data_IF_185681537868
#
_entry.id   IF_185681537868
#
_cell.length_a   1.000
_cell.length_b   1.000
_cell.length_c   1.000
_cell.angle_alpha   90.00
_cell.angle_beta   90.00
_cell.angle_gamma   90.00
#
_symmetry.space_group_name_H-M   'P 1'
#
loop_
_entity.id
_entity.type
_entity.pdbx_description
1 polymer ?
#
# COMPACT_ATOMS: atom_id res chain seq x y z
N UNK A 1 -16.62 2.47 -2.85
CA UNK A 1 -14.97 2.46 -3.56
C UNK A 1 -13.90 2.83 -2.96
N UNK A 2 -13.74 4.04 -1.69
CA UNK A 2 -13.09 4.33 -1.35
C UNK A 2 -12.01 3.28 -0.41
N UNK A 3 -12.40 2.16 0.09
CA UNK A 3 -11.88 1.42 1.02
C UNK A 3 -10.93 0.15 0.24
N UNK A 4 -11.09 0.27 -1.00
CA UNK A 4 -10.31 -0.52 -2.08
C UNK A 4 -9.05 0.22 -2.24
N UNK A 5 -8.83 1.31 -2.10
CA UNK A 5 -7.24 2.23 -1.33
C UNK A 5 -6.34 2.14 -0.89
N UNK A 6 -7.23 0.87 -0.02
CA UNK A 6 -5.87 0.72 1.07
C UNK A 6 -5.73 -0.33 1.50
N UNK A 7 -6.19 -1.65 0.13
CA UNK A 7 -5.57 -2.77 -0.12
C UNK A 7 -3.97 -2.95 -0.57
N UNK A 8 -3.42 -2.52 -1.70
CA UNK A 8 -1.93 -1.88 -1.52
C UNK A 8 -1.34 -2.15 -0.23
N UNK A 9 -2.16 -1.54 0.51
CA UNK A 9 -1.01 -1.16 2.53
C UNK A 9 -0.79 -3.01 2.93
N UNK A 10 -1.99 -3.84 2.69
CA UNK A 10 -1.82 -5.18 3.34
C UNK A 10 -1.01 -5.82 2.73
N UNK A 11 -1.05 -5.74 1.15
CA UNK A 11 -0.64 -6.57 -0.13
C UNK A 11 1.24 -6.50 0.35
N UNK A 12 1.81 -4.96 0.38
CA UNK A 12 3.23 -5.17 0.55
C UNK A 12 3.54 -5.65 1.79
N UNK A 13 3.05 -4.54 3.09
CA UNK A 13 3.62 -5.62 4.44
C UNK A 13 3.50 -7.03 4.36
N UNK A 14 2.47 -7.16 4.06
CA UNK A 14 1.73 -8.92 4.61
C UNK A 14 2.25 -9.61 3.17
N UNK A 15 2.76 -9.67 1.91
CA UNK A 15 3.33 -10.56 1.39
C UNK A 15 4.91 -10.17 0.88
N UNK A 16 5.11 -8.63 0.10
CA UNK A 16 6.20 -8.21 -0.19
C UNK A 16 7.50 -7.96 1.23
N UNK A 17 6.87 -7.22 2.22
CA UNK A 17 8.24 -7.52 3.71
C UNK A 17 7.95 -8.73 4.13
N UNK A 18 6.36 -9.35 4.61
CA UNK A 18 6.65 -10.37 5.17
C UNK A 18 7.43 -11.43 4.34
N UNK A 19 7.59 -11.76 3.22
CA UNK A 19 8.31 -13.05 2.53
C UNK A 19 9.96 -12.21 1.57
N UNK A 20 10.29 -11.04 2.42
CA UNK A 20 11.11 -10.42 1.88
C UNK A 20 12.48 -11.74 1.67
N UNK A 21 12.82 -12.18 2.86
CA UNK A 21 13.97 -12.84 2.51
C UNK A 21 13.59 -13.98 1.32
N UNK A 22 12.84 -14.38 1.51
CA UNK A 22 11.80 -15.48 0.39
C UNK A 22 12.23 -14.89 -1.44
N UNK A 23 11.41 -13.91 -1.34
CA UNK A 23 11.62 -13.22 -2.79
C UNK A 23 13.05 -12.86 -3.10
N UNK A 24 13.88 -12.09 -1.82
CA UNK A 24 15.23 -11.72 -1.50
C UNK A 24 16.13 -12.98 -2.66
N UNK A 25 16.05 -14.08 -1.75
CA UNK A 25 17.25 -15.19 -1.80
C UNK A 25 16.93 -16.48 -2.91
N UNK A 26 15.51 -16.54 -3.10
CA UNK A 26 15.29 -17.45 -4.22
C UNK A 26 14.80 -16.70 -5.66
N UNK A 27 13.90 -15.74 -5.28
CA UNK A 27 13.94 -15.32 -7.08
C UNK A 27 14.90 -13.98 -7.46
N UNK A 28 15.14 -12.92 -6.57
CA UNK A 28 16.27 -12.29 -6.76
C UNK A 28 17.59 -11.97 -6.83
N UNK A 29 18.01 -12.96 -6.22
CA UNK A 29 19.45 -13.63 -6.33
C UNK A 29 20.30 -12.18 -5.25
N UNK A 30 19.82 -11.51 -4.20
CA UNK A 30 20.21 -10.21 -3.74
C UNK A 30 21.57 -10.83 -3.31
N UNK A 31 22.36 -9.99 -3.56
CA UNK A 31 24.11 -10.27 -2.86
C UNK A 31 24.47 -10.83 -1.69
N UNK A 32 23.43 -10.38 -0.31
CA UNK A 32 23.62 -10.77 0.78
C UNK A 32 22.38 -10.78 1.37
N UNK A 33 22.63 -11.33 2.61
CA UNK A 33 21.88 -12.01 3.72
C UNK A 33 20.49 -10.71 3.92
N UNK A 34 19.22 -11.45 3.42
CA UNK A 34 17.92 -10.29 3.70
C UNK A 34 17.38 -10.52 4.84
N UNK A 35 17.02 -10.21 6.02
CA UNK A 35 16.23 -10.58 7.15
C UNK A 35 14.86 -9.73 7.58
N UNK A 36 13.91 -10.70 7.25
CA UNK A 36 12.53 -10.21 6.97
C UNK A 36 12.06 -9.49 8.17
N UNK A 37 12.46 -9.40 9.34
CA UNK A 37 12.43 -8.56 10.43
C UNK A 37 13.07 -7.22 10.18
N UNK A 38 14.70 -7.36 9.57
CA UNK A 38 14.95 -5.80 9.41
C UNK A 38 14.07 -5.06 8.36
N UNK A 39 13.64 -5.63 7.44
CA UNK A 39 12.49 -5.37 6.35
C UNK A 39 11.24 -4.66 6.99
N UNK A 40 11.00 -5.03 8.27
CA UNK A 40 9.19 -4.81 8.26
C UNK A 40 9.98 -4.01 9.19
N UNK A 41 10.64 -3.76 10.13
CA UNK A 41 11.32 -2.10 10.83
C UNK A 41 11.12 -1.38 9.95
N UNK A 42 12.46 -1.35 8.94
CA UNK A 42 12.61 -0.42 7.93
C UNK A 42 11.27 0.32 7.45
N UNK A 43 10.29 -0.92 6.93
CA UNK A 43 9.14 -0.39 6.34
C UNK A 43 8.43 0.34 6.96
N UNK A 44 7.99 0.20 8.49
CA UNK A 44 7.32 0.91 9.28
C UNK A 44 7.75 2.70 9.91
N UNK A 45 9.13 2.13 10.03
CA UNK A 45 10.19 3.58 10.37
C UNK A 45 9.45 4.39 8.81
N UNK A 46 9.73 3.94 7.59
CA UNK A 46 9.66 4.68 6.51
C UNK A 46 8.01 5.34 6.44
N UNK A 47 6.91 4.41 6.35
CA UNK A 47 5.85 4.81 7.14
C UNK A 47 5.23 5.61 7.63
N UNK A 48 5.79 5.71 9.25
CA UNK A 48 5.35 6.68 10.41
C UNK A 48 5.93 7.98 9.25
N UNK A 49 7.27 8.18 8.85
CA UNK A 49 7.30 9.19 7.94
C UNK A 49 6.94 10.02 6.94
N UNK A 50 6.59 8.32 6.12
CA UNK A 50 5.74 8.58 5.07
C UNK A 50 4.09 9.35 5.57
N UNK A 51 3.85 8.92 6.63
CA UNK A 51 2.50 9.74 7.11
C UNK A 51 2.45 11.32 7.50
N UNK A 52 3.52 11.56 7.96
CA UNK A 52 3.84 12.85 8.25
C UNK A 52 3.92 14.18 6.44
N UNK A 53 4.91 13.26 5.94
CA UNK A 53 5.15 13.74 4.84
C UNK A 53 3.92 14.09 3.45
N UNK A 54 2.88 12.77 3.66
CA UNK A 54 1.84 12.68 2.65
C UNK A 54 0.63 14.01 3.37
N UNK A 55 0.48 13.90 4.65
CA UNK A 55 -0.38 14.83 5.29
C UNK A 55 0.24 16.30 5.17
N UNK A 56 1.36 16.51 5.08
CA UNK A 56 1.97 17.66 4.73
C UNK A 56 1.59 18.24 3.25
N UNK A 57 1.94 17.26 2.67
CA UNK A 57 1.57 17.52 1.15
C UNK A 57 0.17 18.04 0.29
N UNK A 58 -0.60 17.21 1.70
CA UNK A 58 -1.77 16.69 0.94
C UNK A 58 -2.58 18.73 1.44
N UNK A 59 -1.93 19.15 2.79
CA UNK A 59 -2.52 20.36 2.79
C UNK A 59 -1.63 21.67 2.05
N UNK A 60 -0.57 21.23 1.50
CA UNK A 60 0.20 22.58 0.67
C UNK A 60 -0.19 22.27 -0.98
N UNK A 61 -0.64 20.74 -1.18
CA UNK A 61 -1.24 21.13 -2.78
C UNK A 61 -2.80 20.98 -2.69
N UNK A 62 -3.12 21.73 -1.31
CA UNK A 62 -4.81 21.58 -1.41
C UNK A 62 -5.38 20.43 -2.01
N UNK A 63 -5.17 19.34 -1.94
CA UNK A 63 -5.88 18.40 -2.58
C UNK A 63 -5.50 16.95 -1.78
N UNK A 64 -6.26 16.32 -0.81
CA UNK A 64 -6.02 14.76 -1.03
C UNK A 64 -5.87 14.28 -1.99
N UNK A 65 -6.54 14.24 -2.78
CA UNK A 65 -6.65 13.38 -3.82
C UNK A 65 -5.42 13.42 -4.78
N UNK A 66 -4.75 14.07 -5.22
CA UNK A 66 -3.02 14.77 -5.66
C UNK A 66 -1.96 14.28 -4.89
N UNK A 67 -2.29 14.16 -2.88
CA UNK A 67 -1.30 13.53 -2.41
C UNK A 67 -1.45 11.95 -2.48
N UNK A 68 -2.54 11.26 -2.59
CA UNK A 68 -2.96 10.12 -2.95
C UNK A 68 -2.76 9.37 -3.66
N UNK A 69 -2.36 10.37 -5.17
CA UNK A 69 -1.92 9.90 -6.37
C UNK A 69 -0.44 9.88 -6.09
N UNK A 70 0.30 10.99 -5.92
CA UNK A 70 2.02 10.84 -5.51
C UNK A 70 2.44 9.14 -4.88
N UNK A 71 1.71 9.28 -3.75
CA UNK A 71 1.77 8.10 -2.96
C UNK A 71 1.79 6.73 -3.45
N UNK A 72 0.79 6.65 -4.21
CA UNK A 72 0.66 5.56 -5.49
C UNK A 72 1.14 5.31 -6.09
N UNK A 73 1.48 6.63 -6.78
CA UNK A 73 2.69 6.40 -7.92
C UNK A 73 4.28 5.83 -7.30
N UNK A 74 4.27 6.51 -5.75
CA UNK A 74 5.30 5.83 -5.53
C UNK A 74 5.65 3.87 -4.97
N UNK A 75 4.85 4.06 -4.62
CA UNK A 75 4.09 2.54 -4.53
C UNK A 75 4.13 1.49 -5.89
N UNK A 76 3.85 2.40 -6.70
CA UNK A 76 3.67 1.49 -8.03
C UNK A 76 5.10 1.38 -8.91
N UNK A 77 6.08 2.61 -8.73
CA UNK A 77 7.67 2.70 -8.53
C UNK A 77 8.59 1.50 -7.79
N UNK A 78 8.05 1.69 -5.94
CA UNK A 78 8.68 0.49 -5.73
C UNK A 78 8.39 -0.91 -5.85
N UNK A 79 7.87 -1.05 -6.40
CA UNK A 79 6.45 -2.17 -6.49
C UNK A 79 7.62 -2.60 -7.83
N UNK A 80 7.59 -1.90 -8.39
CA UNK A 80 8.48 -2.50 -9.95
C UNK A 80 9.84 -2.45 -9.53
N UNK A 81 10.46 -1.59 -8.50
CA UNK A 81 11.54 -1.93 -8.52
C UNK A 81 12.40 -2.81 -7.34
N UNK A 82 11.31 -3.41 -6.92
CA UNK A 82 11.20 -4.21 -6.00
C UNK A 82 10.74 -6.25 -7.00
N UNK A 83 10.36 -5.73 -7.92
CA UNK A 83 10.31 -7.32 -8.81
C UNK A 83 11.79 -7.53 -10.00
N UNK A 84 12.33 -6.03 -9.99
CA UNK A 84 13.54 -5.69 -11.16
C UNK A 84 14.78 -5.68 -10.66
N UNK A 85 14.83 -5.54 -8.89
CA UNK A 85 16.43 -5.59 -8.15
C UNK A 85 16.98 -6.98 -8.37
N UNK A 86 16.91 -7.69 -9.38
CA UNK A 86 17.38 -9.15 -9.30
C UNK A 86 19.00 -8.46 -9.15
N UNK A 87 19.82 -9.31 -8.44
CA UNK A 87 21.45 -9.10 -8.20
C UNK A 87 21.57 -8.19 -7.65
N UNK A 88 20.49 -7.57 -7.02
CA UNK A 88 21.20 -5.94 -6.21
C UNK A 88 21.55 -6.61 -4.75
N UNK A 89 22.62 -5.09 -4.08
CA UNK A 89 22.68 -5.43 -2.78
C UNK A 89 21.66 -5.31 -1.57
N UNK A 90 21.97 -5.33 -0.87
CA UNK A 90 21.00 -5.76 0.27
C UNK A 90 21.22 -4.02 0.75
N UNK A 91 21.72 -3.23 0.72
CA UNK A 91 21.37 -2.23 0.23
C UNK A 91 20.46 -1.24 -0.18
N UNK A 92 20.54 -1.78 -1.45
CA UNK A 92 19.74 -0.91 -2.55
C UNK A 92 17.87 -1.92 -2.29
N UNK A 93 17.85 -3.05 -1.72
CA UNK A 93 16.71 -3.84 -1.42
C UNK A 93 16.26 -2.90 -0.32
N UNK A 94 16.67 -2.90 0.85
CA UNK A 94 16.30 -1.92 1.82
C UNK A 94 15.77 -0.64 1.48
N UNK A 95 16.38 -0.48 1.00
CA UNK A 95 15.97 1.22 0.88
C UNK A 95 14.73 0.78 -0.32
N UNK A 96 14.58 0.37 -1.30
CA UNK A 96 13.20 -0.42 -2.17
C UNK A 96 12.31 -0.42 -0.74
N UNK A 97 12.22 -1.46 0.11
CA UNK A 97 11.17 -1.29 1.23
C UNK A 97 11.34 -0.33 1.95
N UNK A 98 11.97 0.63 2.45
CA UNK A 98 11.92 2.15 2.77
C UNK A 98 11.40 2.58 1.53
N UNK A 99 11.39 3.21 0.55
CA UNK A 99 10.34 3.23 -0.66
C UNK A 99 9.24 2.97 -0.84
N UNK A 100 8.73 1.57 -0.37
CA UNK A 100 7.52 1.18 -0.14
C UNK A 100 6.99 1.53 0.76
N UNK A 101 7.50 1.68 2.02
CA UNK A 101 6.80 1.92 3.44
C UNK A 101 6.70 3.19 3.47
N UNK A 102 7.43 4.59 3.08
CA UNK A 102 7.52 6.21 2.10
C UNK A 102 5.86 6.09 1.84
N UNK A 103 5.57 5.41 0.34
CA UNK A 103 4.23 5.83 -0.40
C UNK A 103 3.16 4.63 0.58
N UNK A 104 3.36 3.91 1.17
CA UNK A 104 2.08 3.90 2.16
C UNK A 104 1.87 4.56 3.65
N UNK A 105 3.00 5.62 4.18
CA UNK A 105 2.38 5.92 4.85
C UNK A 105 1.09 6.55 4.10
N UNK A 106 0.91 6.93 3.05
CA UNK A 106 -0.66 7.83 3.10
C UNK A 106 -2.15 7.18 4.02
N UNK A 107 -1.89 5.77 3.99
CA UNK A 107 -2.65 5.33 4.81
C UNK A 107 -3.36 6.35 5.89
N UNK A 108 -2.96 7.19 6.76
CA UNK A 108 -3.68 8.59 7.30
C UNK A 108 -4.25 8.57 6.56
N UNK A 109 -4.12 9.81 5.35
CA UNK A 109 -5.19 10.28 4.82
C UNK A 109 -5.99 9.37 4.04
N UNK A 110 -6.09 8.22 4.13
CA UNK A 110 -6.95 7.17 3.44
C UNK A 110 -8.17 7.08 4.41
N UNK A 111 -7.77 6.91 5.49
CA UNK A 111 -8.36 7.01 6.85
C UNK A 111 -9.47 8.14 6.95
N UNK A 112 -9.01 9.02 6.66
CA UNK A 112 -9.70 10.67 6.75
C UNK A 112 -10.53 10.77 5.30
N UNK A 113 -10.12 10.32 4.38
CA UNK A 113 -10.90 10.55 3.42
C UNK A 113 -12.15 9.02 3.00
N UNK A 114 -11.63 8.40 3.93
CA UNK A 114 -12.81 7.30 3.10
C UNK A 114 -13.95 7.77 4.18
N UNK A 115 -13.61 8.43 5.55
CA UNK A 115 -14.72 8.88 6.61
C UNK A 115 -15.61 9.94 6.09
N UNK A 116 -15.24 10.75 5.69
CA UNK A 116 -15.59 12.22 4.14
C UNK A 116 -16.45 12.06 3.62
N UNK A 117 -16.19 10.38 3.08
CA UNK A 117 -17.29 10.09 1.87
C UNK A 117 -18.83 9.86 2.46
N UNK A 118 -18.72 9.26 3.45
CA UNK A 118 -20.20 9.74 4.20
C UNK A 118 -20.45 10.69 5.19
N UNK A 119 -21.90 10.95 5.15
CA UNK A 119 -22.43 11.56 6.19
C UNK A 119 -22.02 12.04 7.96
N UNK A 120 -22.01 12.82 8.40
CA UNK A 120 -21.62 13.89 9.98
C UNK A 120 -21.66 12.28 10.83
N UNK A 121 -23.59 11.60 10.30
CA UNK A 121 -23.82 10.96 11.33
C UNK A 121 -23.48 9.24 11.26
N UNK A 122 -22.58 8.58 10.86
CA UNK A 122 -21.72 7.63 10.28
C UNK A 122 -19.73 7.68 10.49
N UNK A 123 -19.86 8.73 10.40
CA UNK A 123 -18.39 9.40 10.48
C UNK A 123 -17.35 8.64 11.26
N UNK A 124 -17.77 8.54 12.40
CA UNK A 124 -17.14 7.99 13.51
C UNK A 124 -16.89 6.30 13.18
N UNK A 125 -18.29 5.39 13.08
CA UNK A 125 -18.28 4.45 12.38
C UNK A 125 -17.50 3.82 11.64
N UNK A 126 -17.60 5.01 10.29
CA UNK A 126 -16.76 4.32 9.11
C UNK A 126 -15.19 4.41 9.38
N UNK A 127 -14.67 5.47 9.99
CA UNK A 127 -13.70 5.68 10.47
C UNK A 127 -12.65 4.81 11.29
N UNK A 128 -13.89 3.61 11.43
CA UNK A 128 -13.42 2.41 12.54
C UNK A 128 -13.40 1.54 10.99
N UNK A 129 -14.41 1.27 11.02
CA UNK A 129 -15.09 0.16 10.36
C UNK A 129 -13.93 -0.05 8.74
N UNK A 130 -14.20 0.80 8.11
CA UNK A 130 -12.98 0.79 6.93
C UNK A 130 -11.62 0.48 6.98
N UNK A 131 -10.91 1.18 8.20
CA UNK A 131 -9.39 0.65 8.19
C UNK A 131 -9.68 -1.21 8.56
N UNK A 132 -10.43 -1.43 9.56
CA UNK A 132 -10.51 -3.25 9.69
C UNK A 132 -11.33 -3.92 8.02
N UNK A 133 -12.15 -3.23 7.52
CA UNK A 133 -12.11 -4.08 5.76
C UNK A 133 -10.67 -3.89 5.55
N UNK A 134 -9.82 -2.80 5.30
CA UNK A 134 -8.72 -3.11 4.92
C UNK A 134 -7.59 -3.75 5.14
N UNK A 135 -7.44 -4.19 6.55
CA UNK A 135 -6.76 -4.92 7.47
C UNK A 135 -7.70 -6.51 6.87
N UNK A 136 -8.79 -6.83 6.91
CA UNK A 136 -9.07 -8.21 6.39
C UNK A 136 -9.65 -8.56 5.62
N UNK A 137 -9.13 -7.66 3.97
CA UNK A 137 -8.34 -7.71 3.16
C UNK A 137 -6.69 -8.81 2.94
N UNK A 138 -6.45 -8.48 3.60
CA UNK A 138 -5.26 -9.04 3.73
C UNK A 138 -5.64 -10.53 3.52
N UNK A 139 -6.24 -11.27 4.50
CA UNK A 139 -6.52 -12.65 3.86
C UNK A 139 -6.93 -13.10 2.51
N UNK A 140 -7.66 -12.50 2.08
CA UNK A 140 -7.73 -12.49 0.40
C UNK A 140 -6.98 -11.78 -0.38
N UNK A 141 -5.60 -11.17 -0.05
CA UNK A 141 -4.86 -10.90 -0.67
C UNK A 141 -3.40 -12.28 -0.53
N UNK A 142 -3.59 -12.94 0.64
CA UNK A 142 -2.74 -13.94 1.07
C UNK A 142 -2.99 -15.31 0.74
N UNK A 143 -4.43 -15.77 0.43
CA UNK A 143 -5.26 -16.70 -0.32
C UNK A 143 -4.83 -16.57 -1.29
N UNK A 144 -5.01 -15.28 -2.10
CA UNK A 144 -5.10 -15.07 -3.77
C UNK A 144 -3.37 -15.78 -3.97
N UNK A 145 -2.80 -14.84 -3.43
CA UNK A 145 -1.23 -14.98 -3.27
C UNK A 145 -0.63 -16.84 -3.25
N UNK A 146 -1.26 -17.14 -2.48
CA UNK A 146 -1.17 -18.58 -2.07
C UNK A 146 -1.58 -19.24 -2.92
N UNK A 147 -2.88 -19.44 -4.00
CA UNK A 147 -3.37 -19.35 -4.58
C UNK A 147 -2.71 -19.55 -6.37
N UNK A 148 -2.19 -18.48 -6.40
CA UNK A 148 -1.31 -18.33 -7.64
C UNK A 148 0.17 -18.96 -7.35
N UNK A 149 0.73 -18.80 -6.31
CA UNK A 149 2.25 -19.26 -6.19
C UNK A 149 2.39 -20.64 -6.11
N UNK A 150 1.11 -21.59 -5.37
CA UNK A 150 1.66 -22.99 -4.93
C UNK A 150 0.06 -23.67 -6.08
N UNK A 151 -1.13 -23.17 -5.82
CA UNK A 151 -1.76 -24.21 -6.82
C UNK A 151 -1.79 -23.75 -8.12
N UNK A 152 -1.55 -22.63 -8.44
CA UNK A 152 -1.01 -22.78 -10.41
C UNK A 152 0.41 -22.87 -10.51
N UNK A 153 1.29 -23.13 -9.21
CA UNK A 153 2.38 -23.55 -9.37
C UNK A 153 3.19 -22.37 -10.14
N UNK A 154 3.15 -21.24 -10.22
CA UNK A 154 3.43 -19.66 -10.77
C UNK A 154 4.59 -19.77 -10.05
N UNK A 155 4.81 -19.76 -8.63
CA UNK A 155 5.90 -19.52 -8.04
C UNK A 155 5.77 -18.37 -7.47
N UNK A 156 6.70 -17.57 -6.45
CA UNK A 156 6.55 -16.58 -5.28
C UNK A 156 6.77 -15.56 -6.62
N UNK A 157 7.61 -15.04 -7.22
CA UNK A 157 7.88 -14.14 -8.10
C UNK A 157 6.76 -13.68 -9.25
N UNK A 158 5.89 -14.60 -9.48
CA UNK A 158 4.89 -13.99 -10.46
C UNK A 158 3.36 -14.19 -9.46
N UNK A 159 3.52 -14.91 -8.47
CA UNK A 159 2.35 -14.93 -8.09
C UNK A 159 2.15 -13.82 -6.67
N UNK A 160 3.25 -13.21 -6.51
CA UNK A 160 3.22 -12.02 -5.85
C UNK A 160 3.05 -10.66 -6.60
N UNK A 161 3.75 -10.66 -8.29
CA UNK A 161 3.46 -9.42 -8.95
C UNK A 161 2.23 -9.75 -9.70
N UNK A 162 1.23 -10.78 -9.90
CA UNK A 162 -0.20 -10.98 -9.99
C UNK A 162 -0.98 -10.10 -9.10
N UNK A 163 -0.82 -11.10 -7.87
CA UNK A 163 -1.47 -10.34 -6.71
C UNK A 163 -1.42 -8.58 -6.36
N UNK A 164 -0.26 -8.24 -6.84
CA UNK A 164 0.09 -7.15 -6.48
C UNK A 164 -0.53 -6.00 -7.53
N UNK A 165 -0.70 -6.46 -8.92
CA UNK A 165 -1.22 -5.80 -10.12
C UNK A 165 -2.33 -5.44 -9.81
N UNK A 166 -3.32 -6.58 -9.20
CA UNK A 166 -4.52 -6.64 -9.04
C UNK A 166 -5.22 -5.69 -7.79
N UNK A 167 -4.08 -5.79 -6.92
CA UNK A 167 -4.69 -4.68 -5.08
C UNK A 167 -3.64 -3.21 -5.87
N UNK A 168 -2.94 -3.19 -6.21
CA UNK A 168 -2.58 -1.64 -6.98
C UNK A 168 -3.66 -1.13 -8.26
N UNK A 169 -4.23 -2.08 -8.66
CA UNK A 169 -5.57 -1.78 -9.61
C UNK A 169 -6.45 -1.08 -9.19
N UNK A 170 -6.84 -2.29 -7.97
CA UNK A 170 -8.04 -1.64 -7.76
C UNK A 170 -8.19 -0.39 -6.96
N UNK A 171 -6.60 0.28 -6.25
CA UNK A 171 -6.58 1.34 -5.66
C UNK A 171 -6.27 2.32 -6.04
N UNK A 172 -5.94 2.33 -7.84
CA UNK A 172 -5.84 3.37 -9.07
C UNK A 172 -7.56 3.39 -9.25
N UNK A 173 -8.29 2.09 -9.77
CA UNK A 173 -9.68 2.53 -9.78
C UNK A 173 -10.43 3.39 -8.90
N UNK A 174 -10.06 2.96 -7.69
CA UNK A 174 -10.93 3.49 -6.48
C UNK A 174 -10.67 5.40 -6.43
N UNK A 175 -9.34 5.28 -6.79
CA UNK A 175 -8.82 6.91 -6.84
C UNK A 175 -9.40 7.62 -7.74
N UNK A 176 -9.34 7.08 -8.59
CA UNK A 176 -9.67 7.26 -10.39
C UNK A 176 -10.98 8.01 -9.61
N UNK A 177 -11.98 7.49 -9.47
CA UNK A 177 -13.38 7.36 -9.20
C UNK A 177 -13.77 8.11 -7.97
N UNK A 178 -12.86 8.60 -6.95
CA UNK A 178 -12.44 9.85 -5.66
C UNK A 178 -13.01 10.71 -6.27
N UNK A 179 -14.45 11.61 -5.74
CA UNK A 179 -14.47 12.92 -5.89
C UNK A 179 -13.84 13.61 -4.80
N UNK A 180 -13.12 14.94 -5.36
CA UNK A 180 -12.16 15.92 -4.49
C UNK A 180 -13.40 16.26 -3.36
N UNK A 181 -12.98 16.02 -2.14
CA UNK A 181 -13.64 16.47 -0.84
C UNK A 181 -12.93 17.82 -0.15
N UNK A 182 -12.12 18.18 -0.68
CA UNK A 182 -11.16 20.03 -0.36
C UNK A 182 -12.21 21.01 -0.72
N UNK A 183 -12.50 21.54 0.12
CA UNK A 183 -13.43 22.66 0.40
C UNK A 183 -15.12 22.20 -0.11
N UNK A 184 -15.42 21.43 0.07
CA UNK A 184 -16.54 20.70 0.35
C UNK A 184 -17.09 20.70 1.64
N UNK A 185 -18.45 21.33 1.56
CA UNK A 185 -19.01 21.40 2.94
C UNK A 185 -19.71 19.91 2.76
N UNK A 186 -19.83 19.40 4.41
CA UNK A 186 -20.13 17.86 4.21
C UNK A 186 -21.18 17.79 5.15
N UNK A 187 -21.94 18.94 5.07
CA UNK A 187 -23.75 18.69 5.48
C UNK A 187 -24.54 18.22 3.96
N UNK A 188 -24.46 16.67 4.02
CA UNK A 188 -25.34 15.73 3.15
C UNK A 188 -26.84 16.06 2.87
N UNK A 189 -27.17 16.65 4.40
CA UNK A 189 -28.69 17.29 4.76
C UNK A 189 -29.09 18.88 4.70
N UNK A 190 -29.33 18.89 3.37
CA UNK A 190 -30.67 19.51 2.98
C UNK A 190 -31.53 18.87 1.42
#
# INVERSE_FOLDING_TARGET
YCILLGIPVWYIIGILVTFSTEFAQKELHISGPISAQKAVMLHYIAAAAGSFIWSLAAQWLHSRKKALWIALGIIIAGTAAFFFSSGASPFVFYSIIMLLGLGQGYWIIFATVAAEQFGTNLRATVATTAPNFVRGSLTLTALLFEYLSKNLNMGIWRGGLITGSICIGLAVFALYKLQETYGKDLDYLE
#
